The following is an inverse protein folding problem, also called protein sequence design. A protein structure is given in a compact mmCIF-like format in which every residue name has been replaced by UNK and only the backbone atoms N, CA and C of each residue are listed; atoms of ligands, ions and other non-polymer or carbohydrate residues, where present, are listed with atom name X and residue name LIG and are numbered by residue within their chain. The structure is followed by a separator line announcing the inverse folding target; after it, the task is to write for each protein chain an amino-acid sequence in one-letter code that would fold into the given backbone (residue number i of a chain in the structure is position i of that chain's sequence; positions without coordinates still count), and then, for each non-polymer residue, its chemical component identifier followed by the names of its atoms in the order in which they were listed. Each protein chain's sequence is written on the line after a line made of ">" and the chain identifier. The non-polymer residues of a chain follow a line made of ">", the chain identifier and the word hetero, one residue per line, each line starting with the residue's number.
data_IF_218720729141
#
_entry.id   IF_218720729141
#
_cell.length_a   1.000
_cell.length_b   1.000
_cell.length_c   1.000
_cell.angle_alpha   90.00
_cell.angle_beta   90.00
_cell.angle_gamma   90.00
#
_symmetry.space_group_name_H-M   'P 1'
#
loop_
_entity.id
_entity.type
_entity.pdbx_description
1 polymer ?
#
# COMPACT_ATOMS: atom_id res chain seq x y z
N UNK A 1 16.48 -17.29 -28.33
CA UNK A 1 14.80 -17.85 -27.81
C UNK A 1 15.18 -18.12 -25.95
N UNK A 2 15.15 -16.59 -25.09
CA UNK A 2 14.59 -16.68 -24.30
C UNK A 2 13.57 -17.55 -23.55
N UNK A 3 13.56 -18.85 -22.63
CA UNK A 3 12.61 -19.82 -22.57
C UNK A 3 11.79 -18.55 -21.50
N UNK A 4 10.44 -18.84 -21.05
CA UNK A 4 9.52 -18.33 -19.98
C UNK A 4 10.18 -18.71 -18.49
N UNK A 5 10.37 -17.58 -17.96
CA UNK A 5 11.24 -18.07 -16.59
C UNK A 5 9.72 -17.84 -15.95
N UNK A 6 9.24 -18.91 -15.13
CA UNK A 6 8.10 -18.93 -13.99
C UNK A 6 8.70 -18.04 -13.32
N UNK A 7 7.26 -17.70 -12.06
CA UNK A 7 7.33 -16.92 -11.00
C UNK A 7 8.75 -17.26 -10.18
N UNK A 8 8.24 -18.93 -9.91
CA UNK A 8 9.22 -19.82 -9.09
C UNK A 8 10.52 -19.73 -9.79
N UNK A 9 11.17 -19.31 -10.49
CA UNK A 9 12.73 -19.09 -10.98
C UNK A 9 13.10 -17.59 -10.18
N UNK A 10 12.02 -16.98 -10.46
CA UNK A 10 12.56 -15.93 -9.74
C UNK A 10 12.43 -15.34 -8.26
N UNK A 11 11.60 -15.75 -8.00
CA UNK A 11 10.63 -15.90 -6.23
C UNK A 11 10.55 -16.77 -5.73
N UNK A 12 11.44 -17.90 -5.23
CA UNK A 12 11.35 -19.04 -4.01
C UNK A 12 10.16 -19.19 -3.63
N UNK A 13 9.53 -18.62 -3.18
CA UNK A 13 8.37 -18.53 -2.10
C UNK A 13 7.26 -18.29 -3.79
N UNK A 14 6.92 -18.30 -4.47
CA UNK A 14 6.18 -18.33 -5.58
C UNK A 14 5.17 -17.03 -5.49
N UNK A 15 5.45 -15.96 -4.78
CA UNK A 15 4.68 -15.21 -5.00
C UNK A 15 4.84 -14.07 -5.35
N UNK A 16 3.98 -13.44 -6.15
CA UNK A 16 3.79 -12.21 -6.68
C UNK A 16 3.99 -10.48 -5.46
N UNK A 17 3.84 -9.56 -6.13
CA UNK A 17 4.75 -9.36 -7.27
C UNK A 17 6.21 -9.40 -7.24
N UNK A 18 6.69 -9.46 -8.76
CA UNK A 18 8.20 -9.54 -8.66
C UNK A 18 8.46 -8.82 -9.62
N UNK A 19 9.19 -7.47 -9.40
CA UNK A 19 10.24 -6.50 -10.32
C UNK A 19 11.71 -7.37 -11.25
N UNK A 20 11.70 -7.33 -12.61
CA UNK A 20 12.61 -7.71 -12.92
C UNK A 20 13.23 -6.18 -13.41
N UNK A 21 14.07 -5.35 -13.38
CA UNK A 21 14.54 -4.23 -13.89
C UNK A 21 15.25 -4.43 -15.64
N UNK A 22 15.37 -3.06 -15.87
CA UNK A 22 16.26 -3.60 -17.29
C UNK A 22 17.77 -4.09 -17.57
N UNK A 23 18.26 -3.83 -16.50
CA UNK A 23 19.77 -5.12 -15.96
C UNK A 23 19.54 -6.35 -15.65
N UNK A 24 18.26 -6.95 -15.83
CA UNK A 24 17.94 -7.89 -15.24
C UNK A 24 18.14 -8.69 -14.04
N UNK A 25 18.36 -7.38 -13.01
CA UNK A 25 18.34 -7.52 -11.37
C UNK A 25 16.66 -7.87 -11.22
N UNK A 26 16.57 -8.92 -10.26
CA UNK A 26 14.99 -9.18 -10.00
C UNK A 26 15.42 -8.91 -8.20
N UNK A 27 14.27 -8.12 -7.86
CA UNK A 27 13.52 -7.53 -6.67
C UNK A 27 12.37 -8.31 -6.68
N UNK A 28 11.72 -8.54 -5.15
CA UNK A 28 10.87 -9.75 -4.73
C UNK A 28 10.48 -8.66 -3.54
N UNK A 29 9.69 -9.29 -2.67
CA UNK A 29 8.66 -8.12 -1.65
C UNK A 29 7.91 -6.96 -2.28
N UNK A 30 6.61 -6.14 -1.97
CA UNK A 30 6.04 -5.68 -2.39
C UNK A 30 6.97 -4.26 -1.97
N UNK A 31 7.21 -4.22 -0.74
CA UNK A 31 7.95 -2.60 0.03
C UNK A 31 9.18 -3.05 -0.96
N UNK A 32 9.69 -3.54 -1.12
CA UNK A 32 11.14 -3.61 -1.65
C UNK A 32 11.22 -3.11 -3.17
N UNK A 33 10.05 -3.85 -3.91
CA UNK A 33 9.88 -3.40 -4.78
C UNK A 33 9.27 -2.09 -5.35
N UNK A 34 8.63 -1.31 -4.36
CA UNK A 34 8.01 0.07 -4.00
C UNK A 34 9.29 1.01 -4.47
N UNK A 35 10.26 0.53 -2.59
CA UNK A 35 11.88 1.40 -2.58
C UNK A 35 12.50 1.30 -3.86
N UNK A 36 12.84 0.46 -4.54
CA UNK A 36 13.35 -0.15 -5.66
C UNK A 36 12.73 0.86 -6.94
N UNK A 37 11.51 0.98 -7.29
CA UNK A 37 10.84 1.91 -8.28
C UNK A 37 11.36 3.30 -7.56
N UNK A 38 10.78 3.93 -6.75
CA UNK A 38 11.38 5.21 -6.11
C UNK A 38 12.73 5.29 -6.17
N UNK A 39 13.64 4.56 -6.22
CA UNK A 39 14.85 5.28 -6.29
C UNK A 39 15.30 5.61 -7.89
N UNK A 40 14.40 4.50 -8.88
CA UNK A 40 14.80 5.01 -9.86
C UNK A 40 13.93 5.92 -10.78
N UNK A 41 12.81 6.71 -9.80
CA UNK A 41 12.13 7.58 -10.74
C UNK A 41 12.52 9.01 -10.69
N UNK A 42 12.37 9.61 -11.93
CA UNK A 42 13.17 11.03 -11.87
C UNK A 42 11.84 11.63 -11.39
N UNK A 43 10.81 11.22 -11.46
CA UNK A 43 9.52 12.32 -10.73
C UNK A 43 9.61 11.72 -9.38
N UNK A 44 10.03 13.18 -8.08
CA UNK A 44 10.55 12.58 -7.10
C UNK A 44 8.60 11.83 -6.26
N UNK A 45 8.99 10.73 -6.36
CA UNK A 45 8.27 10.16 -4.89
C UNK A 45 9.63 10.23 -3.65
N UNK A 46 9.26 11.40 -3.14
CA UNK A 46 10.24 12.10 -1.84
C UNK A 46 10.31 11.03 -1.15
N UNK A 47 11.36 10.35 -1.59
CA UNK A 47 12.71 9.16 -0.53
C UNK A 47 13.54 9.95 -0.08
N UNK A 48 14.61 9.88 1.15
CA UNK A 48 14.19 8.80 1.90
C UNK A 48 12.92 8.60 3.18
N UNK A 49 12.61 7.74 3.45
CA UNK A 49 11.50 7.14 4.13
C UNK A 49 11.81 8.12 5.08
N UNK A 50 10.93 9.19 5.48
CA UNK A 50 10.95 9.86 7.13
C UNK A 50 10.56 9.14 8.02
N UNK A 51 10.54 9.03 9.30
CA UNK A 51 10.08 8.04 10.29
C UNK A 51 8.56 7.74 10.27
N UNK A 52 8.02 8.45 10.02
CA UNK A 52 6.79 8.78 9.37
C UNK A 52 6.56 7.75 8.48
N UNK A 53 6.80 8.15 7.41
CA UNK A 53 6.77 6.94 6.62
C UNK A 53 7.00 5.27 6.73
N UNK A 54 8.24 5.16 7.34
CA UNK A 54 8.27 3.98 8.08
C UNK A 54 7.71 3.23 9.19
N UNK A 55 6.93 4.19 9.88
CA UNK A 55 6.17 4.09 11.50
C UNK A 55 4.49 3.47 10.44
N UNK A 56 4.04 4.78 9.44
CA UNK A 56 3.27 4.03 8.42
C UNK A 56 3.25 2.94 7.76
N UNK A 57 3.96 2.57 6.87
CA UNK A 57 4.26 1.17 5.93
C UNK A 57 4.16 -0.31 7.08
N UNK A 58 4.96 0.13 8.25
CA UNK A 58 4.78 -0.86 9.36
C UNK A 58 3.53 -0.88 10.09
N UNK A 59 2.50 -0.06 10.44
CA UNK A 59 1.44 -0.17 10.41
C UNK A 59 0.48 -1.23 9.21
N UNK A 60 0.54 -0.48 8.46
CA UNK A 60 -0.01 -1.20 6.88
C UNK A 60 0.57 -2.44 7.28
N UNK A 61 1.79 -3.07 6.85
CA UNK A 61 2.02 -4.10 6.74
C UNK A 61 2.02 -5.16 7.79
N UNK A 62 2.01 -4.62 8.77
CA UNK A 62 2.54 -5.71 10.17
C UNK A 62 0.82 -5.63 10.61
N UNK A 63 0.08 -4.59 10.85
CA UNK A 63 -1.17 -4.78 11.12
C UNK A 63 -2.35 -4.42 10.83
N UNK A 64 -2.87 -3.50 9.91
CA UNK A 64 -3.62 -3.12 9.20
C UNK A 64 -3.89 -4.03 8.11
N UNK A 65 -2.99 -4.71 7.85
CA UNK A 65 -2.87 -5.53 6.79
C UNK A 65 -3.84 -7.43 7.26
N UNK A 66 -3.52 -8.18 8.57
CA UNK A 66 -3.60 -9.33 9.02
C UNK A 66 -4.96 -8.57 9.49
N UNK A 67 -5.09 -7.47 10.42
CA UNK A 67 -6.87 -7.43 10.89
C UNK A 67 -7.66 -6.89 9.85
N UNK A 68 -7.73 -6.21 8.79
CA UNK A 68 -8.35 -6.33 7.50
C UNK A 68 -8.64 -7.06 7.14
N UNK A 69 -8.02 -8.59 7.04
CA UNK A 69 -8.28 -9.92 6.38
C UNK A 69 -8.97 -10.40 7.46
N UNK A 70 -8.71 -10.62 8.64
CA UNK A 70 -9.87 -10.99 9.71
C UNK A 70 -11.02 -10.38 9.43
N UNK A 71 -11.11 -9.36 9.25
CA UNK A 71 -12.15 -8.38 9.16
C UNK A 71 -13.04 -9.26 7.84
N UNK A 72 -12.49 -8.67 7.31
CA UNK A 72 -13.32 -9.41 5.62
C UNK A 72 -13.56 -10.36 5.35
N UNK A 73 -12.24 -11.48 6.11
CA UNK A 73 -13.11 -13.02 5.55
C UNK A 73 -13.85 -13.73 6.85
N UNK A 74 -13.56 -13.15 7.75
CA UNK A 74 -14.08 -13.75 9.10
C UNK A 74 -15.08 -12.93 10.07
N UNK A 75 -15.83 -11.51 9.41
CA UNK A 75 -16.27 -10.73 10.43
C UNK A 75 -15.72 -9.74 11.65
N UNK A 76 -14.53 -10.27 11.72
CA UNK A 76 -13.56 -9.84 12.73
C UNK A 76 -13.26 -8.76 12.47
N UNK A 77 -14.01 -7.72 13.70
CA UNK A 77 -12.96 -6.11 13.52
C UNK A 77 -12.45 -5.51 14.55
N UNK A 78 -12.04 -6.26 15.76
CA UNK A 78 -11.40 -5.90 16.88
C UNK A 78 -10.62 -5.32 16.89
N UNK A 79 -9.51 -5.97 16.04
CA UNK A 79 -8.20 -4.96 15.60
C UNK A 79 -7.92 -4.35 14.31
N UNK A 80 -9.01 -4.10 14.05
CA UNK A 80 -9.16 -2.99 12.66
C UNK A 80 -9.27 -1.54 13.03
N UNK A 81 -10.50 -1.47 14.16
CA UNK A 81 -10.61 -0.33 14.95
C UNK A 81 -8.99 0.43 15.42
N UNK A 82 -8.34 0.23 16.39
CA UNK A 82 -7.47 0.72 16.83
C UNK A 82 -6.15 0.71 15.37
N UNK A 83 -5.87 0.21 14.60
CA UNK A 83 -4.91 0.25 13.78
C UNK A 83 -5.32 1.71 12.92
N UNK A 84 -6.35 1.66 12.46
CA UNK A 84 -7.27 2.89 11.80
C UNK A 84 -7.22 4.20 12.48
N UNK A 85 -7.33 4.09 13.78
CA UNK A 85 -7.24 5.47 14.34
C UNK A 85 -5.52 5.51 14.69
N UNK A 86 -4.80 4.95 14.78
CA UNK A 86 -3.30 5.25 14.39
C UNK A 86 -2.95 5.69 13.19
N UNK A 87 -3.42 5.07 12.27
CA UNK A 87 -3.24 5.64 10.90
C UNK A 87 -3.90 6.98 10.86
N UNK A 88 -5.08 7.26 11.29
CA UNK A 88 -5.89 8.61 11.03
C UNK A 88 -4.48 9.72 12.27
N UNK A 89 -4.38 9.48 13.08
CA UNK A 89 -3.12 10.55 13.91
C UNK A 89 -1.93 10.59 13.24
N UNK A 90 -1.62 9.51 12.32
CA UNK A 90 -0.34 9.68 11.47
C UNK A 90 -0.67 10.73 10.45
N UNK A 91 -1.45 10.64 9.61
CA UNK A 91 -2.04 11.79 8.49
C UNK A 91 -1.62 13.00 8.79
N UNK A 92 -0.13 13.32 8.20
CA UNK A 92 0.66 14.52 8.03
C UNK A 92 -0.24 16.09 7.37
N UNK A 93 -0.79 15.34 6.39
CA UNK A 93 -0.81 16.42 5.44
C UNK A 93 -2.09 15.85 4.56
N UNK A 94 -2.12 16.70 2.72
CA UNK A 94 -2.95 15.95 1.88
C UNK A 94 -2.59 14.52 1.60
N UNK A 95 -1.58 14.04 1.93
CA UNK A 95 -1.19 12.64 1.85
C UNK A 95 -0.48 12.02 3.25
N UNK A 96 0.05 10.85 3.33
CA UNK A 96 0.10 9.97 5.17
C UNK A 96 1.45 10.94 5.49
N UNK A 97 2.61 11.20 4.68
CA UNK A 97 3.78 12.05 5.18
C UNK A 97 4.08 13.73 5.16
N UNK A 98 3.13 13.92 4.60
CA UNK A 98 3.03 15.33 4.39
C UNK A 98 2.45 16.01 3.37
N UNK A 99 2.92 17.05 2.59
CA UNK A 99 2.46 17.57 1.04
C UNK A 99 2.60 17.11 0.05
N UNK A 100 3.68 15.86 -0.01
CA UNK A 100 3.45 15.22 -1.45
C UNK A 100 3.36 13.96 -1.28
N UNK A 101 3.13 12.93 -2.47
CA UNK A 101 3.10 11.65 -2.05
C UNK A 101 4.49 10.55 -2.48
N UNK A 102 4.15 10.23 -1.36
CA UNK A 102 5.36 9.54 -0.55
C UNK A 102 5.30 7.55 -0.82
N UNK A 103 5.99 7.15 -0.67
CA UNK A 103 5.98 5.25 -0.26
C UNK A 103 5.18 4.57 0.40
N UNK A 104 5.31 5.85 1.34
CA UNK A 104 4.05 5.48 2.78
C UNK A 104 2.32 5.83 1.87
N UNK A 105 2.30 6.77 1.13
CA UNK A 105 1.17 6.37 0.37
C UNK A 105 0.67 5.05 -0.74
N UNK A 106 2.31 5.09 -1.54
CA UNK A 106 2.04 3.55 -1.82
C UNK A 106 1.66 2.25 -1.34
N UNK A 107 1.87 2.53 -0.43
CA UNK A 107 1.94 1.31 0.10
C UNK A 107 0.94 1.15 0.91
N UNK A 108 -0.10 2.48 1.40
CA UNK A 108 -1.11 2.66 2.38
C UNK A 108 -2.58 2.37 1.32
N UNK A 109 -2.21 3.11 -0.10
CA UNK A 109 -3.56 3.15 -0.60
C UNK A 109 -4.27 2.10 -1.30
N UNK A 110 -3.37 0.73 -1.77
CA UNK A 110 -4.53 -0.22 -2.34
C UNK A 110 -4.63 -1.22 -1.23
N UNK A 111 -4.14 -0.77 0.22
CA UNK A 111 -4.85 -1.71 1.31
C UNK A 111 -6.15 -1.05 1.98
N UNK A 112 -5.93 0.44 1.90
CA UNK A 112 -7.22 1.19 2.08
C UNK A 112 -8.23 1.38 1.34
N UNK A 113 -8.24 1.32 0.27
CA UNK A 113 -8.96 1.45 -0.96
C UNK A 113 -10.25 0.23 -0.56
N UNK A 114 -10.12 -1.04 -0.38
CA UNK A 114 -10.97 -1.84 -0.10
C UNK A 114 -11.75 -1.58 1.27
N UNK A 115 -10.74 -1.07 2.02
CA UNK A 115 -11.74 -1.11 3.50
C UNK A 115 -12.87 0.20 3.15
N UNK A 116 -12.48 1.04 2.60
CA UNK A 116 -13.21 2.70 2.17
C UNK A 116 -14.34 2.21 1.24
N UNK A 117 -14.26 1.44 0.25
CA UNK A 117 -15.29 0.67 -1.30
C UNK A 117 -16.36 -0.05 0.08
N UNK A 118 -15.93 -0.57 0.94
CA UNK A 118 -16.40 -1.35 1.97
C UNK A 118 -17.41 -0.64 3.20
N UNK A 119 -17.13 0.30 3.27
CA UNK A 119 -16.97 1.05 4.31
C UNK A 119 -17.05 0.53 6.02
N UNK A 120 -15.86 0.22 6.04
CA UNK A 120 -14.92 -0.17 6.64
C UNK A 120 -14.34 0.84 7.96
N UNK A 121 -14.25 1.99 7.34
CA UNK A 121 -13.31 3.02 7.77
C UNK A 121 -14.14 3.74 8.55
N UNK A 122 -14.18 4.02 9.95
CA UNK A 122 -15.19 4.64 10.37
C UNK A 122 -15.19 6.25 9.94
N UNK A 123 -16.91 6.74 10.34
CA UNK A 123 -16.26 8.18 9.72
C UNK A 123 -16.16 9.38 10.67
N UNK A 124 -15.62 9.22 11.58
CA UNK A 124 -15.03 10.03 12.50
C UNK A 124 -13.42 10.54 12.67
N UNK A 125 -13.03 9.44 11.55
CA UNK A 125 -12.01 9.49 11.30
C UNK A 125 -11.39 10.51 10.33
N UNK A 126 -11.72 11.45 10.55
CA UNK A 126 -11.59 12.57 9.21
C UNK A 126 -10.53 12.94 8.72
N UNK A 127 -8.99 12.73 8.93
CA UNK A 127 -7.73 13.20 8.09
C UNK A 127 -7.68 11.63 7.50
N UNK A 128 -7.83 10.16 7.95
CA UNK A 128 -7.65 9.16 7.35
C UNK A 128 -8.79 9.38 5.52
N UNK A 129 -10.27 10.07 6.04
CA UNK A 129 -11.33 10.18 5.11
C UNK A 129 -10.98 11.31 3.98
N UNK A 130 -9.67 12.60 4.45
CA UNK A 130 -9.23 13.42 3.58
C UNK A 130 -8.56 12.75 2.44
N UNK A 131 -7.18 12.41 3.21
CA UNK A 131 -6.28 11.46 2.71
C UNK A 131 -7.05 10.64 1.79
N UNK A 132 -7.90 10.23 1.82
CA UNK A 132 -8.51 9.02 0.89
C UNK A 132 -9.25 9.53 -0.49
N UNK A 133 -9.92 10.66 -0.18
CA UNK A 133 -10.38 11.79 -1.11
C UNK A 133 -9.27 11.94 -1.95
N UNK A 134 -8.11 12.52 -1.79
CA UNK A 134 -7.21 13.39 -2.35
C UNK A 134 -6.38 11.94 -2.84
N UNK A 135 -6.01 10.81 -2.45
CA UNK A 135 -5.23 9.77 -3.16
C UNK A 135 -6.11 9.26 -4.42
N UNK A 136 -7.46 9.16 -4.01
CA UNK A 136 -8.56 7.98 -5.08
C UNK A 136 -8.90 9.09 -6.48
N UNK A 137 -8.56 10.58 -5.90
CA UNK A 137 -8.13 11.88 -6.92
C UNK A 137 -7.56 11.88 -8.22
N UNK A 138 -6.27 11.26 -7.58
CA UNK A 138 -5.25 10.99 -8.29
C UNK A 138 -5.47 10.18 -9.82
N UNK A 139 -4.93 10.53 -11.01
CA UNK A 139 -5.37 9.85 -12.17
C UNK A 139 -4.34 8.68 -12.54
N UNK A 140 -3.08 8.91 -11.81
CA UNK A 140 -2.16 7.40 -11.59
C UNK A 140 -2.88 6.21 -10.76
N UNK A 141 -3.42 6.77 -9.58
CA UNK A 141 -4.13 5.81 -9.00
C UNK A 141 -5.17 5.40 -9.65
N UNK A 142 -6.62 5.89 -10.12
CA UNK A 142 -7.20 5.22 -10.18
C UNK A 142 -7.20 4.54 -11.49
N UNK A 143 -6.06 4.72 -12.33
CA UNK A 143 -5.65 3.72 -13.17
C UNK A 143 -5.12 2.71 -12.86
N UNK A 144 -5.03 1.93 -11.83
CA UNK A 144 -4.42 1.11 -10.83
C UNK A 144 -5.14 0.44 -10.02
N UNK A 145 -6.78 0.99 -10.16
CA UNK A 145 -7.54 0.18 -8.98
C UNK A 145 -8.35 -1.09 -10.29
N UNK A 146 -8.68 -2.37 -9.41
CA UNK A 146 -9.11 -3.03 -10.34
C UNK A 146 -10.25 -3.31 -9.18
N UNK A 147 -11.37 -3.83 -9.91
CA UNK A 147 -12.88 -3.78 -8.83
C UNK A 147 -12.88 -4.98 -7.97
N UNK A 148 -13.45 -5.27 -7.54
CA UNK A 148 -14.06 -6.00 -5.90
C UNK A 148 -13.92 -7.41 -6.14
N UNK A 149 -13.71 -8.09 -7.23
CA UNK A 149 -13.81 -9.52 -7.63
C UNK A 149 -12.42 -10.12 -6.85
N UNK A 150 -11.07 -9.07 -7.21
CA UNK A 150 -9.82 -9.37 -7.23
C UNK A 150 -9.12 -9.46 -5.75
N UNK A 151 -9.13 -10.99 -5.04
CA UNK A 151 -8.82 -10.79 -3.58
C UNK A 151 -7.21 -11.44 -3.33
N UNK A 152 -6.45 -10.22 -3.14
CA UNK A 152 -5.07 -10.95 -2.14
C UNK A 152 -5.49 -10.59 -0.77
N UNK A 153 -5.33 -11.16 -0.42
CA UNK A 153 -5.09 -10.82 1.45
C UNK A 153 -4.04 -12.58 2.24
#
# INVERSE_FOLDING_TARGET
>A
MAGARLVYDLNPKGLVPVLVDPSGKVTVESEDIVDAIAQKSSEAISAPASPDAVEIRRLINQHLLPAGKQAKMFGQQADLGPVLQALDKLVAGPFMAGDEVTVADISAAPMLQRLFEDGMVPKDLTKLHSWWNTVNALPTFQKTMVSSYWWWW
#
